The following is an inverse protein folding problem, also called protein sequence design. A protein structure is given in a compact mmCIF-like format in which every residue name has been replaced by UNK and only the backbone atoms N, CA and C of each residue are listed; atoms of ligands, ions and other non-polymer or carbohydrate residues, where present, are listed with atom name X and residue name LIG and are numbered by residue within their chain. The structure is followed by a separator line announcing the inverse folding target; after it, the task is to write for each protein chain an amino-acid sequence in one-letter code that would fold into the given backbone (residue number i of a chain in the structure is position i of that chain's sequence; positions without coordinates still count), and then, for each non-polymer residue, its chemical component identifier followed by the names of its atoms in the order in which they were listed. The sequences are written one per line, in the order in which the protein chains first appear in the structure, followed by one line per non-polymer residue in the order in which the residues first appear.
data_IF_729989302496
#
_entry.id   IF_729989302496
#
_cell.length_a   1.000
_cell.length_b   1.000
_cell.length_c   1.000
_cell.angle_alpha   90.00
_cell.angle_beta   90.00
_cell.angle_gamma   90.00
#
_symmetry.space_group_name_H-M   'P 1'
#
loop_
_entity.id
_entity.type
_entity.pdbx_description
1 polymer ?
#
# COMPACT_ATOMS: atom_id res chain seq x y z
N UNK A 1 -73.83 21.41 3.34
CA UNK A 1 -74.10 20.07 3.95
C UNK A 1 -73.08 20.26 4.78
N UNK A 2 -73.24 20.54 6.37
CA UNK A 2 -72.41 20.14 7.17
C UNK A 2 -72.88 18.54 7.82
N UNK A 3 -72.07 17.54 7.61
CA UNK A 3 -71.73 16.65 8.37
C UNK A 3 -71.70 16.36 9.93
N UNK A 4 -72.91 16.09 10.74
CA UNK A 4 -72.27 16.08 12.14
C UNK A 4 -71.22 15.37 12.55
N UNK A 5 -70.23 15.61 12.99
CA UNK A 5 -69.23 14.73 13.58
C UNK A 5 -69.71 13.37 14.24
N UNK A 6 -69.38 12.17 13.85
CA UNK A 6 -70.15 11.50 14.55
C UNK A 6 -69.17 11.17 16.11
N UNK A 7 -69.87 11.06 16.67
CA UNK A 7 -70.35 11.24 18.44
C UNK A 7 -69.32 9.64 18.60
N UNK A 8 -67.75 9.97 18.95
CA UNK A 8 -67.08 9.11 19.50
C UNK A 8 -67.25 7.79 20.60
N UNK A 9 -67.39 6.49 20.59
CA UNK A 9 -68.30 5.76 21.55
C UNK A 9 -67.32 6.24 22.75
N UNK A 10 -67.99 5.84 24.11
CA UNK A 10 -66.92 5.99 25.05
C UNK A 10 -65.85 4.71 25.42
N UNK A 11 -66.76 3.80 24.89
CA UNK A 11 -65.16 2.41 24.36
C UNK A 11 -64.16 2.53 23.49
N UNK A 12 -64.55 3.29 22.90
CA UNK A 12 -63.49 3.73 21.67
C UNK A 12 -62.30 4.93 22.38
N UNK A 13 -63.24 5.68 23.57
CA UNK A 13 -62.13 6.31 24.37
C UNK A 13 -61.05 5.60 25.06
N UNK A 14 -61.63 4.51 25.63
CA UNK A 14 -61.02 3.50 26.68
C UNK A 14 -60.13 2.80 26.48
N UNK A 15 -60.39 2.69 25.04
CA UNK A 15 -59.40 1.51 23.57
C UNK A 15 -58.20 2.36 23.56
N UNK A 16 -58.73 3.76 23.13
CA UNK A 16 -57.71 4.76 22.70
C UNK A 16 -57.03 5.20 23.94
N UNK A 17 -57.10 5.00 25.12
CA UNK A 17 -56.40 5.28 26.12
C UNK A 17 -55.19 3.70 26.43
N UNK A 18 -56.02 3.00 26.47
CA UNK A 18 -54.99 1.70 26.67
C UNK A 18 -54.27 1.64 25.73
N UNK A 19 -55.14 1.72 24.52
CA UNK A 19 -53.09 1.31 23.49
C UNK A 19 -52.40 2.58 23.69
N UNK A 20 -52.78 3.78 23.93
CA UNK A 20 -51.62 4.74 24.25
C UNK A 20 -50.85 4.43 25.56
N UNK A 21 -51.47 4.05 26.61
CA UNK A 21 -50.32 3.61 27.77
C UNK A 21 -49.41 2.59 27.20
N UNK A 22 -50.18 1.74 26.37
CA UNK A 22 -49.30 0.29 26.00
C UNK A 22 -48.22 1.67 25.48
N UNK A 23 -48.27 1.79 24.27
CA UNK A 23 -48.01 2.47 23.29
C UNK A 23 -46.23 3.75 23.92
N UNK A 24 -46.82 4.07 25.07
CA UNK A 24 -45.79 4.42 26.05
C UNK A 24 -44.77 3.67 26.86
N UNK A 25 -45.66 2.26 27.34
CA UNK A 25 -44.93 1.84 28.14
C UNK A 25 -43.57 0.83 27.36
N UNK A 26 -44.41 0.60 25.74
CA UNK A 26 -43.55 -0.06 25.34
C UNK A 26 -41.84 0.82 24.44
N UNK A 27 -42.52 2.18 24.18
CA UNK A 27 -41.46 3.47 23.89
C UNK A 27 -40.61 3.06 25.33
N UNK A 28 -40.94 3.35 26.59
CA UNK A 28 -40.29 3.46 27.35
C UNK A 28 -39.25 2.42 27.84
N UNK A 29 -39.69 1.31 27.70
CA UNK A 29 -38.72 0.09 27.98
C UNK A 29 -38.27 -0.28 26.33
N UNK A 30 -38.20 0.14 25.16
CA UNK A 30 -37.33 0.29 24.04
C UNK A 30 -35.97 1.51 24.85
N UNK A 31 -36.51 2.73 25.06
CA UNK A 31 -35.38 3.61 25.23
C UNK A 31 -34.59 3.00 26.21
N UNK A 32 -35.39 2.94 27.59
CA UNK A 32 -34.47 2.63 28.60
C UNK A 32 -33.27 1.10 28.74
N UNK A 33 -34.05 0.29 27.81
CA UNK A 33 -33.01 -1.46 27.82
C UNK A 33 -33.02 -1.41 26.60
N UNK A 34 -33.49 -1.51 25.33
CA UNK A 34 -33.69 -2.25 24.42
C UNK A 34 -32.51 -1.44 23.26
N UNK A 35 -32.24 0.17 23.73
CA UNK A 35 -31.61 0.88 22.83
C UNK A 35 -30.37 0.80 23.52
N UNK A 36 -29.96 1.31 24.75
CA UNK A 36 -28.94 0.71 25.26
C UNK A 36 -28.39 -0.05 24.88
N UNK A 37 -28.90 -1.25 24.95
CA UNK A 37 -28.12 -2.93 24.76
C UNK A 37 -27.76 -2.65 23.24
N UNK A 38 -28.02 -1.85 22.60
CA UNK A 38 -28.35 -2.17 21.21
C UNK A 38 -26.87 -1.47 20.96
N UNK A 39 -26.40 0.00 21.67
CA UNK A 39 -25.51 0.76 21.73
C UNK A 39 -24.46 -0.09 22.00
N UNK A 40 -24.29 -0.74 22.94
CA UNK A 40 -23.35 -1.29 24.00
C UNK A 40 -22.79 -2.74 22.95
N UNK A 41 -23.89 -3.48 22.09
CA UNK A 41 -23.54 -4.36 21.19
C UNK A 41 -22.79 -3.85 19.65
N UNK A 42 -22.60 -2.73 19.43
CA UNK A 42 -21.88 -1.72 18.35
C UNK A 42 -20.65 -1.56 18.97
N UNK A 43 -20.81 -0.98 20.21
CA UNK A 43 -19.61 -0.30 20.87
C UNK A 43 -18.53 -1.47 20.92
N UNK A 44 -19.13 -2.87 21.29
CA UNK A 44 -18.00 -4.13 21.67
C UNK A 44 -17.85 -4.06 20.01
N UNK A 45 -18.32 -4.31 19.20
CA UNK A 45 -18.35 -4.92 17.86
C UNK A 45 -17.10 -3.55 17.62
N UNK A 46 -16.97 -2.18 17.66
CA UNK A 46 -16.19 -1.46 17.32
C UNK A 46 -15.13 -1.43 18.15
N UNK A 47 -15.45 -1.69 19.24
CA UNK A 47 -13.43 -2.03 19.98
C UNK A 47 -13.28 -3.17 19.39
N UNK A 48 -14.05 -4.41 19.27
CA UNK A 48 -13.19 -5.33 18.74
C UNK A 48 -12.22 -5.28 17.26
N UNK A 49 -12.72 -4.66 16.46
CA UNK A 49 -12.33 -4.30 15.13
C UNK A 49 -11.37 -2.96 15.50
N UNK A 50 -11.48 -2.50 16.62
CA UNK A 50 -10.50 -1.23 16.78
C UNK A 50 -9.26 -1.31 17.57
N UNK A 51 -9.40 -2.99 17.91
CA UNK A 51 -8.07 -3.69 18.33
C UNK A 51 -7.50 -4.45 17.64
N UNK A 52 -8.35 -4.82 16.58
CA UNK A 52 -7.21 -5.73 15.51
C UNK A 52 -6.56 -4.76 14.72
N UNK A 53 -6.85 -3.22 14.05
CA UNK A 53 -6.82 -2.88 13.60
C UNK A 53 -5.62 -2.03 14.25
N UNK A 54 -5.45 -1.58 15.49
CA UNK A 54 -4.45 -1.08 16.56
C UNK A 54 -2.92 -2.12 16.22
N UNK A 55 -3.52 -3.64 16.63
CA UNK A 55 -2.57 -4.55 16.10
C UNK A 55 -1.88 -4.75 14.69
N UNK A 56 -3.00 -4.50 14.08
CA UNK A 56 -2.24 -5.03 12.39
C UNK A 56 -1.22 -3.27 11.85
N UNK A 57 -1.54 -2.38 12.13
CA UNK A 57 -1.21 -0.97 12.38
C UNK A 57 0.31 -1.01 12.90
N UNK A 58 0.56 -1.97 14.74
CA UNK A 58 2.02 -2.15 15.11
C UNK A 58 2.55 -3.28 14.27
N UNK A 59 1.73 -3.82 13.94
CA UNK A 59 2.93 -4.72 13.36
C UNK A 59 3.67 -4.38 11.72
N UNK A 60 2.58 -4.22 11.03
CA UNK A 60 2.69 -3.72 9.55
C UNK A 60 3.69 -2.13 9.64
N UNK A 61 3.56 -1.46 10.64
CA UNK A 61 4.80 -0.38 10.63
C UNK A 61 6.24 -0.76 11.11
N UNK A 62 5.88 -1.77 11.86
CA UNK A 62 7.59 -2.18 12.43
C UNK A 62 8.06 -3.17 11.01
N UNK A 63 6.69 -4.22 10.37
CA UNK A 63 7.53 -4.30 9.42
C UNK A 63 8.12 -3.70 8.13
N UNK A 64 7.45 -2.42 7.76
CA UNK A 64 7.69 -1.56 7.03
C UNK A 64 9.38 -0.74 7.15
N UNK A 65 9.35 -0.44 8.65
CA UNK A 65 10.41 0.33 9.06
C UNK A 65 11.90 -0.61 8.63
N UNK A 66 11.53 -1.63 9.10
CA UNK A 66 12.50 -2.74 8.90
C UNK A 66 12.86 -2.99 7.10
N UNK A 67 11.83 -3.16 6.35
CA UNK A 67 12.43 -3.44 5.09
C UNK A 67 12.88 -2.02 4.44
N UNK A 68 12.41 -0.79 4.99
CA UNK A 68 13.18 0.21 4.51
C UNK A 68 14.63 0.80 5.56
N UNK A 69 14.76 0.10 6.55
CA UNK A 69 16.19 0.08 7.22
C UNK A 69 17.13 -0.81 6.61
N UNK A 70 16.40 -1.58 5.83
CA UNK A 70 17.79 -2.52 4.86
C UNK A 70 17.45 -2.13 3.74
N UNK A 71 17.09 -1.89 2.83
CA UNK A 71 16.84 -1.34 1.63
C UNK A 71 17.45 -0.22 1.67
N UNK A 72 17.33 0.72 2.78
CA UNK A 72 18.63 2.32 2.87
C UNK A 72 19.96 1.58 2.40
N UNK A 73 20.18 1.26 3.09
CA UNK A 73 22.05 0.57 3.70
C UNK A 73 22.35 0.23 2.44
N UNK A 74 21.93 -0.85 1.25
CA UNK A 74 22.15 -1.37 0.46
C UNK A 74 21.76 -0.76 -0.82
N UNK A 75 20.74 0.11 -0.89
CA UNK A 75 19.52 -0.01 -1.91
C UNK A 75 19.10 -1.25 -2.47
N UNK A 76 17.91 -1.27 -2.99
CA UNK A 76 17.69 -2.15 -3.20
C UNK A 76 18.18 -3.13 -4.37
N UNK A 77 19.10 -2.70 -5.35
CA UNK A 77 20.22 -3.86 -5.83
C UNK A 77 21.34 -4.10 -5.03
N UNK A 78 21.73 -3.75 -3.90
CA UNK A 78 22.88 -4.17 -3.43
C UNK A 78 22.08 -5.49 -2.61
N UNK A 79 20.85 -5.65 -2.26
CA UNK A 79 20.99 -6.61 -1.71
C UNK A 79 20.98 -8.20 -1.84
N UNK A 80 21.21 -9.31 -1.50
CA UNK A 80 21.81 -10.56 -1.59
C UNK A 80 20.35 -11.06 -2.62
N UNK A 81 20.63 -12.27 -3.48
CA UNK A 81 19.22 -13.12 -3.58
C UNK A 81 17.85 -13.57 -2.66
N UNK A 82 18.90 -14.06 -1.93
CA UNK A 82 18.33 -14.69 -0.42
C UNK A 82 17.81 -13.86 0.04
N UNK A 83 18.18 -12.45 0.20
CA UNK A 83 17.40 -11.55 0.91
C UNK A 83 16.71 -10.55 0.12
N UNK A 84 16.29 -10.77 -0.98
CA UNK A 84 15.43 -9.99 -1.77
C UNK A 84 14.43 -10.93 -1.63
N UNK A 85 14.36 -11.76 -2.25
CA UNK A 85 13.39 -12.95 -2.02
C UNK A 85 12.72 -13.05 -0.64
N UNK A 86 13.74 -13.30 0.51
CA UNK A 86 12.76 -12.48 2.03
C UNK A 86 11.87 -11.31 2.24
N UNK A 87 12.35 -10.60 1.83
CA UNK A 87 11.99 -8.98 1.53
C UNK A 87 10.76 -8.94 0.95
N UNK A 88 11.14 -9.36 -0.12
CA UNK A 88 10.02 -9.58 -1.29
C UNK A 88 9.03 -10.06 -0.33
N UNK A 89 8.82 -11.19 -0.24
CA UNK A 89 7.70 -12.13 0.80
C UNK A 89 7.12 -11.10 2.10
N UNK A 90 8.16 -10.67 2.91
CA UNK A 90 8.05 -9.73 3.65
C UNK A 90 7.02 -8.65 3.36
N UNK A 91 7.59 -7.89 2.18
CA UNK A 91 6.68 -6.49 1.78
C UNK A 91 5.05 -7.01 1.33
N UNK A 92 5.36 -7.77 0.34
CA UNK A 92 3.81 -8.56 0.00
C UNK A 92 3.08 -9.14 1.70
N UNK A 93 3.53 -9.72 2.13
CA UNK A 93 2.65 -9.85 3.55
C UNK A 93 2.29 -8.94 4.62
N UNK A 94 3.51 -8.14 4.87
CA UNK A 94 3.23 -6.53 5.19
C UNK A 94 1.90 -5.64 4.70
N UNK A 95 2.09 -5.61 3.54
CA UNK A 95 1.14 -4.96 2.05
C UNK A 95 -0.41 -5.74 2.80
N UNK A 96 -0.63 -7.01 2.71
CA UNK A 96 -1.47 -7.77 2.97
C UNK A 96 -2.66 -7.72 4.64
N UNK A 97 -1.09 -7.64 5.45
CA UNK A 97 -1.36 -7.08 6.83
C UNK A 97 -1.92 -5.27 7.36
N UNK A 98 -1.50 -4.79 6.26
CA UNK A 98 -2.22 -3.52 6.31
C UNK A 98 -3.52 -3.23 5.56
N UNK A 99 -3.67 -3.48 4.64
CA UNK A 99 -4.91 -3.92 3.80
C UNK A 99 -6.20 -4.67 4.68
N UNK A 100 -5.70 -5.48 5.70
CA UNK A 100 -6.84 -6.21 6.25
C UNK A 100 -6.86 -5.45 7.66
N UNK A 101 -6.11 -4.79 8.13
CA UNK A 101 -5.81 -3.64 8.95
C UNK A 101 -6.74 -2.68 8.91
N UNK A 102 -6.91 -2.11 7.79
CA UNK A 102 -7.50 -0.94 7.07
C UNK A 102 -8.57 -1.36 6.75
N UNK A 103 -9.37 -2.74 6.59
CA UNK A 103 -10.36 -3.22 6.35
C UNK A 103 -11.33 -3.24 8.00
N UNK A 104 -10.36 -3.41 9.11
CA UNK A 104 -10.91 -3.22 10.09
C UNK A 104 -11.06 -1.89 10.37
N UNK A 105 -10.39 -0.88 10.50
CA UNK A 105 -10.34 0.51 10.65
C UNK A 105 -12.00 0.86 9.79
N UNK A 106 -12.31 0.58 9.11
CA UNK A 106 -13.44 0.86 7.80
C UNK A 106 -14.71 0.23 8.79
N UNK A 107 -14.24 -1.08 9.41
CA UNK A 107 -15.62 -1.91 9.92
C UNK A 107 -15.68 -1.09 11.23
N UNK A 108 -15.11 -0.55 11.91
CA UNK A 108 -14.98 0.30 13.10
C UNK A 108 -15.69 1.09 13.00
N UNK A 109 -15.12 2.34 11.56
CA UNK A 109 -16.10 3.21 11.17
C UNK A 109 -17.52 2.86 10.56
N UNK A 110 -17.72 2.12 10.67
CA UNK A 110 -19.41 1.63 9.80
C UNK A 110 -19.90 1.00 11.00
N UNK A 111 -19.57 0.68 12.21
CA UNK A 111 -20.49 0.32 13.64
C UNK A 111 -20.18 1.89 14.30
N UNK A 112 -19.54 2.50 14.46
CA UNK A 112 -19.34 4.02 14.90
C UNK A 112 -21.21 4.91 14.10
N UNK A 113 -21.06 4.94 12.99
CA UNK A 113 -22.09 5.43 11.91
C UNK A 113 -23.48 4.71 12.19
N UNK A 114 -23.21 3.25 12.20
CA UNK A 114 -24.93 2.55 12.51
C UNK A 114 -24.96 3.11 14.11
N UNK A 115 -23.59 3.40 15.06
CA UNK A 115 -24.33 3.45 16.53
C UNK A 115 -24.72 5.10 16.16
N UNK A 116 -24.34 5.70 15.67
CA UNK A 116 -24.81 7.16 15.44
C UNK A 116 -25.62 7.42 15.16
N UNK A 117 -25.98 6.32 14.26
CA UNK A 117 -27.75 6.56 13.27
C UNK A 117 -28.77 6.17 13.71
N UNK A 118 -28.63 5.54 15.28
CA UNK A 118 -29.68 4.94 15.87
C UNK A 118 -31.00 5.89 16.05
N UNK A 119 -32.12 5.54 16.19
CA UNK A 119 -33.76 6.23 16.34
C UNK A 119 -33.62 6.45 17.60
N UNK A 120 -34.31 7.88 17.94
CA UNK A 120 -34.70 8.10 19.24
C UNK A 120 -33.07 8.64 20.28
N UNK A 121 -31.96 8.34 19.52
CA UNK A 121 -31.08 9.11 20.28
C UNK A 121 -30.69 10.36 20.57
N UNK A 122 -30.61 11.32 21.58
CA UNK A 122 -30.45 12.95 21.64
C UNK A 122 -29.14 13.34 21.71
N UNK A 123 -28.05 12.61 21.71
CA UNK A 123 -27.00 12.48 21.81
C UNK A 123 -25.77 11.16 20.47
N UNK A 124 -25.08 11.40 20.27
CA UNK A 124 -24.01 10.61 20.03
C UNK A 124 -23.68 9.71 21.41
N UNK A 125 -23.09 8.26 21.13
CA UNK A 125 -22.89 7.44 21.72
C UNK A 125 -21.27 8.17 22.43
N UNK A 126 -20.85 8.09 23.47
CA UNK A 126 -19.74 8.77 24.39
C UNK A 126 -18.44 8.22 23.50
N UNK A 127 -18.59 6.41 23.01
CA UNK A 127 -17.35 6.11 22.75
C UNK A 127 -17.04 6.18 21.35
N UNK A 128 -18.10 7.21 20.35
CA UNK A 128 -17.86 7.73 19.20
C UNK A 128 -17.04 8.84 19.06
N UNK A 129 -16.32 10.24 20.53
CA UNK A 129 -16.36 11.10 20.81
C UNK A 129 -14.47 10.58 21.34
N UNK A 130 -14.43 9.22 21.53
CA UNK A 130 -13.30 9.26 22.13
C UNK A 130 -12.39 8.53 20.78
N UNK A 131 -13.02 7.79 19.88
CA UNK A 131 -12.13 6.10 19.15
C UNK A 131 -12.39 7.41 17.80
N UNK A 132 -12.94 8.43 17.27
CA UNK A 132 -13.27 9.00 16.11
C UNK A 132 -11.48 9.27 15.76
N UNK A 133 -11.12 9.37 16.84
CA UNK A 133 -9.46 10.60 16.40
C UNK A 133 -8.68 9.36 16.02
N UNK A 134 -8.87 8.29 17.36
CA UNK A 134 -7.80 7.17 16.93
C UNK A 134 -7.98 6.47 15.58
N UNK A 135 -9.76 6.01 15.17
CA UNK A 135 -9.59 5.32 13.48
C UNK A 135 -8.96 6.45 12.59
N UNK A 136 -9.32 7.48 12.46
CA UNK A 136 -8.43 8.90 11.36
C UNK A 136 -7.09 8.66 11.82
N UNK A 137 -6.26 8.28 12.77
CA UNK A 137 -5.34 8.47 13.35
C UNK A 137 -4.33 7.21 12.41
N UNK A 138 -4.69 5.86 12.77
CA UNK A 138 -4.99 4.76 12.27
C UNK A 138 -4.91 4.43 10.49
N UNK A 139 -5.74 5.15 10.49
CA UNK A 139 -6.29 5.33 8.88
C UNK A 139 -5.03 5.94 7.98
N UNK A 140 -4.57 7.11 8.48
CA UNK A 140 -3.74 7.62 8.25
C UNK A 140 -2.46 6.95 8.40
N UNK A 141 -1.94 6.45 9.11
CA UNK A 141 -0.74 5.37 9.65
C UNK A 141 -0.86 4.39 8.35
N UNK A 142 -1.71 3.64 8.15
CA UNK A 142 -1.77 2.84 7.45
C UNK A 142 -1.99 3.12 5.72
N UNK A 143 -2.58 3.76 5.65
CA UNK A 143 -2.14 4.85 4.17
C UNK A 143 -0.96 4.60 3.85
N UNK A 144 -0.02 5.00 4.79
CA UNK A 144 1.14 5.77 4.58
C UNK A 144 1.83 4.19 4.75
N UNK A 145 1.55 3.38 5.45
CA UNK A 145 2.30 2.43 5.61
C UNK A 145 2.37 1.60 4.38
N UNK A 146 0.75 1.27 3.73
CA UNK A 146 0.63 0.76 2.51
C UNK A 146 1.81 1.27 1.18
N UNK A 147 0.96 2.64 1.16
CA UNK A 147 1.72 3.20 0.10
C UNK A 147 3.54 3.09 0.22
N UNK A 148 4.36 2.91 2.08
CA UNK A 148 5.76 2.26 1.41
C UNK A 148 6.06 0.90 1.23
N UNK A 149 4.59 0.19 1.50
CA UNK A 149 4.96 -1.07 1.15
C UNK A 149 5.41 -1.74 -0.38
N UNK A 150 4.64 -1.33 -0.82
CA UNK A 150 4.23 -1.07 -2.79
C UNK A 150 5.42 -0.87 -2.89
N UNK A 151 5.46 0.58 -2.08
CA UNK A 151 7.28 1.33 -2.92
C UNK A 151 8.47 0.06 -2.78
N UNK A 152 8.35 -0.44 -2.02
CA UNK A 152 9.45 -1.74 -1.22
C UNK A 152 9.33 -3.02 -1.93
N UNK A 153 7.87 -3.18 -2.07
CA UNK A 153 7.74 -4.15 -3.36
C UNK A 153 8.06 -3.82 -5.01
N UNK A 154 7.61 -2.76 -5.29
CA UNK A 154 8.40 -2.02 -6.52
C UNK A 154 9.71 -2.28 -6.54
N UNK A 155 10.49 -2.12 -5.75
CA UNK A 155 12.02 -1.55 -5.89
C UNK A 155 12.93 -3.03 -5.68
N UNK A 156 11.93 -3.63 -4.59
CA UNK A 156 12.48 -5.17 -4.56
C UNK A 156 12.46 -6.07 -5.56
N UNK A 157 11.16 -5.94 -6.13
CA UNK A 157 10.56 -6.67 -7.63
C UNK A 157 11.50 -6.36 -8.52
N UNK A 158 11.93 -5.30 -9.29
CA UNK A 158 13.08 -4.30 -9.95
C UNK A 158 14.42 -4.62 -9.72
N UNK A 159 14.87 -4.81 -8.16
CA UNK A 159 16.33 -5.42 -7.65
C UNK A 159 16.08 -6.93 -8.14
N UNK A 160 15.56 -7.68 -7.85
CA UNK A 160 15.42 -9.34 -8.03
C UNK A 160 15.34 -9.65 -9.04
N UNK A 161 14.58 -8.95 -10.18
CA UNK A 161 14.73 -9.13 -11.59
C UNK A 161 15.92 -9.18 -12.17
N UNK A 162 16.81 -7.68 -11.47
CA UNK A 162 17.75 -7.69 -12.10
C UNK A 162 19.12 -8.67 -11.73
N UNK A 163 18.93 -8.63 -10.70
CA UNK A 163 19.74 -9.59 -9.58
C UNK A 163 19.97 -11.57 -10.43
N UNK A 164 18.81 -11.99 -11.16
CA UNK A 164 18.33 -13.10 -11.85
C UNK A 164 19.11 -12.96 -13.23
N UNK A 165 18.76 -11.53 -14.11
CA UNK A 165 19.53 -11.09 -15.01
C UNK A 165 21.10 -11.23 -15.23
N UNK A 166 21.52 -10.49 -14.38
CA UNK A 166 22.84 -10.79 -13.92
C UNK A 166 23.57 -11.61 -14.16
N UNK A 167 23.07 -12.75 -13.43
CA UNK A 167 23.42 -13.97 -12.91
C UNK A 167 23.74 -14.79 -14.27
N UNK A 168 22.44 -14.70 -15.12
CA UNK A 168 22.46 -15.46 -16.52
C UNK A 168 23.12 -14.92 -17.49
N UNK A 169 23.35 -13.57 -17.67
CA UNK A 169 24.05 -12.81 -18.41
C UNK A 169 25.69 -13.04 -18.21
N UNK A 170 26.50 -13.24 -16.95
CA UNK A 170 27.31 -13.36 -16.59
C UNK A 170 28.27 -14.78 -16.75
N UNK A 171 27.52 -15.82 -17.08
CA UNK A 171 27.52 -17.11 -17.67
C UNK A 171 27.49 -17.64 -19.25
N UNK A 172 27.60 -16.75 -20.18
CA UNK A 172 26.85 -17.34 -21.16
C UNK A 172 28.61 -16.35 -22.07
N UNK A 173 29.30 -17.38 -22.86
CA UNK A 173 30.10 -17.05 -23.26
C UNK A 173 29.96 -15.99 -24.23
N UNK A 174 28.95 -15.91 -24.96
CA UNK A 174 28.67 -15.03 -26.70
C UNK A 174 27.53 -13.63 -26.10
N UNK A 175 28.11 -12.46 -26.78
CA UNK A 175 27.99 -11.01 -26.14
C UNK A 175 26.67 -10.99 -27.32
N UNK A 176 26.47 -11.72 -28.36
CA UNK A 176 24.94 -11.64 -29.40
C UNK A 176 23.86 -12.76 -28.27
N UNK A 177 24.15 -13.84 -27.83
CA UNK A 177 22.68 -14.83 -26.92
C UNK A 177 22.22 -13.40 -25.92
N UNK A 178 23.53 -13.01 -25.23
CA UNK A 178 23.20 -12.15 -23.87
C UNK A 178 22.11 -10.95 -24.43
N UNK A 179 22.58 -10.36 -25.43
CA UNK A 179 22.19 -9.43 -25.84
C UNK A 179 20.43 -9.16 -25.87
N UNK A 180 19.86 -10.54 -26.60
CA UNK A 180 18.82 -10.64 -26.07
C UNK A 180 17.80 -11.10 -24.86
N UNK A 181 19.14 -11.61 -24.02
CA UNK A 181 18.50 -11.53 -22.51
C UNK A 181 18.56 -10.58 -21.92
N UNK A 182 19.70 -9.51 -22.46
CA UNK A 182 19.62 -7.98 -21.84
C UNK A 182 18.58 -7.01 -22.25
N UNK A 183 17.98 -7.44 -23.34
CA UNK A 183 16.74 -6.55 -23.92
C UNK A 183 15.66 -7.08 -23.55
N UNK A 184 15.75 -8.06 -23.07
CA UNK A 184 14.26 -9.00 -22.47
C UNK A 184 14.06 -8.86 -21.22
N UNK A 185 14.98 -8.50 -21.00
CA UNK A 185 15.64 -7.80 -18.91
C UNK A 185 15.08 -6.66 -19.02
N UNK A 186 15.46 -5.80 -19.57
CA UNK A 186 15.25 -4.36 -19.66
C UNK A 186 13.67 -3.96 -20.13
N UNK A 187 13.21 -4.97 -21.12
CA UNK A 187 11.63 -4.94 -21.50
C UNK A 187 10.99 -5.53 -20.59
N UNK A 188 11.44 -6.10 -19.55
CA UNK A 188 10.73 -7.01 -18.82
C UNK A 188 10.85 -5.52 -17.58
N UNK A 189 12.13 -5.08 -16.93
CA UNK A 189 12.01 -4.21 -15.96
C UNK A 189 11.07 -3.08 -16.56
N UNK A 190 10.80 -2.57 -17.80
CA UNK A 190 10.23 -1.49 -18.21
C UNK A 190 8.90 -1.63 -18.50
N UNK A 191 8.12 -2.69 -18.43
CA UNK A 191 7.35 -3.49 -18.72
C UNK A 191 6.64 -3.86 -17.33
N UNK A 192 6.98 -3.96 -16.18
CA UNK A 192 6.73 -4.23 -14.91
C UNK A 192 6.82 -2.90 -14.48
N UNK A 193 7.43 -1.74 -14.66
CA UNK A 193 6.89 -0.18 -14.44
C UNK A 193 5.77 0.23 -14.95
N UNK A 194 5.74 -0.19 -16.26
CA UNK A 194 4.05 -0.17 -16.96
C UNK A 194 3.27 -0.94 -16.55
N UNK A 195 3.03 -2.04 -16.32
CA UNK A 195 1.84 -3.04 -16.21
C UNK A 195 1.31 -2.66 -14.14
N UNK A 196 3.09 -1.90 -13.45
CA UNK A 196 2.82 -1.57 -12.84
C UNK A 196 2.05 0.24 -12.38
N UNK A 197 2.45 0.80 -13.24
CA UNK A 197 1.22 2.16 -14.06
C UNK A 197 -0.10 1.61 -14.01
N UNK A 198 -0.64 0.73 -14.53
CA UNK A 198 -1.90 0.11 -15.10
C UNK A 198 -2.52 -0.38 -14.15
N UNK A 199 -2.03 -1.26 -13.34
CA UNK A 199 -2.43 -1.75 -11.80
C UNK A 199 -2.74 -0.40 -10.49
N UNK A 200 -2.35 0.83 -10.95
CA UNK A 200 -2.24 1.68 -9.88
C UNK A 200 -3.89 2.34 -10.05
N UNK A 201 -4.69 2.02 -8.94
CA UNK A 201 -5.61 2.99 -8.54
C UNK A 201 -5.62 4.31 -8.25
N UNK A 202 -5.85 5.30 -9.05
CA UNK A 202 -5.05 7.64 -9.02
C UNK A 202 -5.41 7.34 -7.80
N UNK A 203 -5.05 7.24 -6.50
CA UNK A 203 -4.69 7.93 -5.14
C UNK A 203 -2.97 7.66 -4.95
N UNK A 204 -2.80 8.43 -4.82
CA UNK A 204 -0.87 8.80 -4.87
C UNK A 204 -0.13 7.64 -5.43
N UNK A 205 1.01 8.89 -6.74
CA UNK A 205 1.65 7.79 -7.44
C UNK A 205 2.85 7.16 -6.57
N UNK A 206 2.49 6.14 -6.54
CA UNK A 206 4.00 5.20 -6.12
C UNK A 206 5.16 5.38 -6.60
N UNK A 207 5.24 5.83 -7.59
CA UNK A 207 6.19 5.44 -8.04
C UNK A 207 7.14 6.84 -8.59
N UNK A 208 6.46 7.91 -7.83
CA UNK A 208 7.29 8.97 -7.08
C UNK A 208 7.61 8.60 -6.00
N UNK A 209 7.92 7.54 -5.36
CA UNK A 209 9.02 6.89 -4.48
C UNK A 209 9.83 5.95 -5.34
N UNK A 210 9.98 5.89 -6.45
CA UNK A 210 11.15 5.06 -7.33
C UNK A 210 12.29 5.89 -6.98
N UNK A 211 13.54 5.05 -6.64
CA UNK A 211 15.13 5.88 -7.04
C UNK A 211 15.30 6.90 -8.23
N UNK A 212 14.55 7.59 -8.43
CA UNK A 212 15.92 8.16 -9.46
C UNK A 212 16.80 8.04 -10.37
N UNK A 213 17.45 6.95 -9.45
CA UNK A 213 18.81 6.74 -10.24
C UNK A 213 18.46 5.07 -10.64
N UNK A 214 17.26 4.31 -10.06
CA UNK A 214 17.02 3.03 -10.27
C UNK A 214 16.54 3.06 -11.83
N UNK A 215 16.16 4.43 -12.74
CA UNK A 215 15.40 4.62 -14.35
C UNK A 215 16.78 5.12 -15.22
N UNK A 216 17.99 5.36 -14.27
CA UNK A 216 19.06 5.88 -15.38
C UNK A 216 19.28 4.36 -15.34
N UNK A 217 19.94 3.70 -14.57
CA UNK A 217 20.71 2.37 -14.21
C UNK A 217 19.70 1.39 -15.49
N UNK A 218 18.50 1.28 -15.43
CA UNK A 218 17.72 0.64 -16.68
C UNK A 218 18.10 1.11 -18.07
N UNK A 219 17.71 2.13 -18.18
CA UNK A 219 18.15 2.58 -19.07
C UNK A 219 19.74 2.54 -19.51
N UNK A 220 20.55 2.28 -18.86
CA UNK A 220 21.96 2.19 -19.27
C UNK A 220 21.75 0.80 -19.49
N UNK A 221 21.64 0.01 -18.64
CA UNK A 221 21.05 -1.68 -18.89
C UNK A 221 20.47 -1.94 -20.55
N UNK A 222 19.46 -0.96 -20.89
CA UNK A 222 19.07 -0.68 -22.52
C UNK A 222 19.99 -0.43 -23.22
N UNK A 223 20.63 0.60 -22.87
CA UNK A 223 21.83 0.44 -23.62
C UNK A 223 23.22 -0.13 -23.96
N UNK A 224 23.38 -1.34 -22.92
CA UNK A 224 24.14 -2.28 -23.30
C UNK A 224 22.95 -3.60 -24.13
N UNK A 225 22.10 -3.97 -23.71
CA UNK A 225 21.11 -4.70 -24.73
C UNK A 225 21.47 -4.58 -26.10
N UNK A 226 21.01 -3.44 -26.57
CA UNK A 226 21.28 -2.59 -27.91
C UNK A 226 22.47 -2.81 -28.19
N UNK A 227 23.75 -2.19 -27.57
CA UNK A 227 25.02 -2.04 -28.44
C UNK A 227 25.60 -3.79 -28.42
N UNK A 228 25.12 -4.75 -27.80
CA UNK A 228 25.44 -6.01 -27.53
C UNK A 228 24.81 -6.81 -29.06
N UNK A 229 23.30 -6.36 -29.04
CA UNK A 229 22.73 -6.67 -30.35
C UNK A 229 23.32 -6.28 -31.54
N UNK A 230 23.83 -4.83 -31.87
CA UNK A 230 24.59 -4.15 -33.05
C UNK A 230 26.04 -4.81 -33.22
N UNK A 231 26.10 -5.15 -32.20
CA UNK A 231 27.69 -6.28 -32.22
C UNK A 231 27.61 -7.48 -32.98
N UNK A 232 26.59 -8.11 -32.28
CA UNK A 232 26.13 -9.22 -32.81
C UNK A 232 25.74 -9.25 -34.74
N UNK A 233 24.99 -8.09 -34.86
CA UNK A 233 24.40 -8.23 -36.48
C UNK A 233 25.91 -8.20 -37.05
N UNK A 234 26.49 -6.57 -36.76
CA UNK A 234 28.00 -6.46 -37.62
C UNK A 234 28.47 -7.73 -37.29
N UNK A 235 29.18 -8.26 -36.88
CA UNK A 235 30.07 -9.59 -36.28
C UNK A 235 29.37 -10.84 -37.63
N UNK A 236 28.01 -11.21 -37.38
CA UNK A 236 27.66 -11.89 -38.33
C UNK A 236 27.51 -11.21 -40.07
N UNK A 237 27.30 -10.17 -40.06
CA UNK A 237 27.55 -9.94 -41.33
C UNK A 237 29.00 -9.30 -41.85
N UNK A 238 29.95 -9.59 -41.18
CA UNK A 238 31.29 -9.45 -41.50
C UNK A 238 31.53 -7.93 -41.79
N UNK A 239 31.06 -7.20 -40.95
CA UNK A 239 31.56 -5.75 -41.24
C UNK A 239 32.59 -5.84 -40.15
N UNK A 240 33.64 -5.88 -40.50
CA UNK A 240 34.82 -5.67 -39.22
C UNK A 240 34.91 -4.52 -38.61
N UNK A 241 35.18 -3.43 -39.23
CA UNK A 241 35.08 -1.88 -38.75
C UNK A 241 34.23 -1.62 -37.85
N UNK A 242 32.69 -1.82 -38.18
CA UNK A 242 31.34 -1.63 -38.14
C UNK A 242 31.46 -2.23 -36.32
N UNK A 243 31.81 -3.94 -36.54
CA UNK A 243 31.78 -4.34 -35.21
C UNK A 243 32.78 -4.20 -34.22
N UNK A 244 33.40 -3.32 -34.77
CA UNK A 244 34.63 -2.80 -33.89
C UNK A 244 34.50 -1.33 -32.93
N UNK A 245 33.45 -0.77 -33.77
CA UNK A 245 32.58 0.29 -33.26
C UNK A 245 31.55 -0.07 -32.45
N UNK A 246 30.70 -0.94 -32.76
CA UNK A 246 29.81 -1.31 -31.98
C UNK A 246 30.69 -2.24 -30.69
N UNK A 247 31.63 -2.79 -30.45
CA UNK A 247 32.49 -2.91 -28.99
C UNK A 247 33.20 -1.96 -28.51
N UNK A 248 33.26 -0.59 -28.89
CA UNK A 248 33.50 0.26 -28.42
C UNK A 248 32.48 0.54 -27.34
N UNK A 249 31.13 0.53 -27.96
CA UNK A 249 29.88 1.48 -28.00
C UNK A 249 29.43 0.61 -26.55
N UNK A 250 29.48 -0.94 -26.97
CA UNK A 250 28.93 -2.21 -25.81
C UNK A 250 30.34 -1.96 -24.73
N UNK A 251 31.56 -1.33 -24.78
CA UNK A 251 31.71 -1.52 -23.24
C UNK A 251 31.92 -0.17 -22.48
N UNK A 252 31.94 1.05 -23.59
CA UNK A 252 31.12 2.41 -23.10
C UNK A 252 29.73 1.66 -22.49
N UNK A 253 28.72 1.65 -22.88
CA UNK A 253 27.89 1.10 -21.96
C UNK A 253 27.62 0.34 -20.93
N UNK A 254 28.53 -0.89 -20.82
CA UNK A 254 29.08 -1.45 -19.89
C UNK A 254 29.66 -0.55 -18.74
N UNK A 255 30.74 0.61 -18.76
CA UNK A 255 31.24 1.15 -18.05
C UNK A 255 30.04 2.25 -17.54
N UNK A 256 29.06 2.50 -18.21
CA UNK A 256 28.28 3.65 -18.18
C UNK A 256 26.99 2.44 -16.85
N UNK A 257 27.10 1.38 -16.92
CA UNK A 257 25.82 0.59 -16.01
C UNK A 257 26.66 0.57 -14.66
N UNK A 258 27.72 0.12 -14.49
CA UNK A 258 28.76 0.15 -13.46
C UNK A 258 28.92 1.46 -12.69
N UNK A 259 29.09 2.52 -13.28
CA UNK A 259 28.72 3.98 -13.25
C UNK A 259 27.72 4.44 -12.49
N UNK A 260 26.35 3.91 -12.82
CA UNK A 260 25.25 4.44 -12.78
C UNK A 260 24.58 3.56 -11.24
N UNK A 261 25.47 2.40 -11.60
CA UNK A 261 24.75 1.40 -10.26
C UNK A 261 25.69 2.24 -9.35
N UNK A 262 27.20 2.73 -9.27
CA UNK A 262 27.89 2.88 -8.10
C UNK A 262 26.73 4.45 -7.70
N UNK A 263 26.44 5.04 -8.27
CA UNK A 263 25.70 6.31 -8.09
C UNK A 263 24.87 6.01 -7.40
N UNK A 264 23.74 5.29 -8.33
CA UNK A 264 22.62 4.65 -6.83
C UNK A 264 22.55 4.05 -5.79
N UNK A 265 23.83 3.42 -5.51
CA UNK A 265 23.90 2.70 -4.05
C UNK A 265 24.33 4.03 -3.12
N UNK A 266 25.18 4.98 -3.77
CA UNK A 266 25.87 6.12 -3.02
C UNK A 266 24.85 7.17 -2.32
N UNK A 267 23.82 7.50 -3.48
CA UNK A 267 22.94 8.52 -3.25
C UNK A 267 21.38 7.79 -2.20
N UNK A 268 21.54 6.64 -2.46
CA UNK A 268 20.26 5.45 -2.04
C UNK A 268 19.57 6.32 -0.28
N UNK A 269 21.27 6.58 0.03
CA UNK A 269 20.69 6.99 1.68
C UNK A 269 19.78 8.58 1.66
N UNK A 270 20.52 9.17 1.02
CA UNK A 270 19.99 10.79 0.59
C UNK A 270 18.65 11.20 0.37
N UNK A 271 18.64 10.32 -0.87
CA UNK A 271 17.20 10.17 -1.46
C UNK A 271 16.08 9.39 -0.48
N UNK A 272 16.48 8.06 0.37
CA UNK A 272 15.26 7.84 1.58
C UNK A 272 15.23 8.74 2.44
N UNK A 273 16.14 9.60 2.68
CA UNK A 273 16.12 10.62 4.11
C UNK A 273 15.22 11.51 3.69
N UNK A 274 15.18 11.84 2.05
CA UNK A 274 14.02 13.14 1.65
C UNK A 274 12.97 12.49 1.25
N UNK A 275 12.78 11.34 0.61
CA UNK A 275 11.58 10.76 0.68
C UNK A 275 11.14 10.06 0.54
N UNK A 276 11.06 8.83 1.88
CA UNK A 276 10.99 7.80 2.51
C UNK A 276 10.70 8.35 3.91
N UNK A 277 11.86 8.72 4.85
CA UNK A 277 11.71 9.02 6.26
C UNK A 277 10.62 9.72 6.56
N UNK A 278 10.06 11.22 5.74
CA UNK A 278 9.00 11.69 5.93
C UNK A 278 8.21 11.03 6.19
N UNK A 279 7.83 9.81 5.20
CA UNK A 279 7.05 9.27 5.27
C UNK A 279 6.74 7.77 6.65
N UNK A 280 7.83 7.36 7.32
CA UNK A 280 8.43 6.30 7.93
C UNK A 280 7.80 7.70 9.41
N UNK A 281 8.06 9.03 9.13
CA UNK A 281 7.82 9.97 10.54
C UNK A 281 6.37 10.26 10.81
N UNK A 282 5.55 9.90 9.79
CA UNK A 282 3.94 10.42 9.35
C UNK A 282 3.71 9.22 10.08
N UNK A 283 4.08 7.75 9.56
CA UNK A 283 3.26 6.57 10.02
C UNK A 283 3.60 6.47 12.03
N UNK A 284 4.95 6.82 12.17
CA UNK A 284 5.54 7.02 13.67
C UNK A 284 4.44 7.70 14.02
N UNK A 285 4.27 9.32 13.77
CA UNK A 285 3.00 10.07 14.61
C UNK A 285 1.89 10.15 14.09
N UNK A 286 1.56 9.40 13.83
CA UNK A 286 -0.35 9.29 13.38
C UNK A 286 -0.68 7.67 14.39
N UNK A 287 0.48 6.25 14.21
CA UNK A 287 0.61 5.69 15.15
C UNK A 287 0.44 5.91 16.44
N UNK A 288 1.15 6.77 17.09
CA UNK A 288 1.31 6.94 18.79
C UNK A 288 0.06 8.30 18.65
N UNK A 289 -0.32 8.55 17.89
CA UNK A 289 -1.32 9.58 18.48
C UNK A 289 -2.66 8.69 18.50
N UNK A 290 -2.80 7.38 17.46
CA UNK A 290 -3.95 6.23 17.60
C UNK A 290 -3.90 5.59 18.94
N UNK A 291 -2.41 5.78 19.68
CA UNK A 291 -2.41 5.12 20.72
C UNK A 291 -2.29 3.36 20.36
N UNK A 292 -1.31 3.27 19.25
CA UNK A 292 -0.94 2.31 18.86
C UNK A 292 0.64 1.78 18.79
#
# INVERSE_FOLDING_TARGET
MFRPARRVSWATRIFAILVLVLAAGAIGAFLEVVLPQRVAQLAQSESSELAQARTGAVDSSTAVASLWTEISAKGGIGLSPGQLTKDLALAKATETAADDALSHVQAAQSYMAQADGLPFQFHSPSFIATDRPALQHLEKALQATIKLTHAATLQLSVAQHLNQDAQTISTSLYPSLNARQWTDAARTASALTTDLTTQQVPASDPEALLDPLSSQWIDAMLAVASSAKQLSLESAAGHTQQAQLASRSLDTAKARIAATYAAAQNNAAAWQAKTVQPLLDTIAREKSAAGA
#
